data_IF_324357778763
#
_entry.id   IF_324357778763
#
_cell.length_a   1.000
_cell.length_b   1.000
_cell.length_c   1.000
_cell.angle_alpha   90.00
_cell.angle_beta   90.00
_cell.angle_gamma   90.00
#
_symmetry.space_group_name_H-M   'P 1'
#
loop_
_entity.id
_entity.type
_entity.pdbx_description
1 polymer ?
#
# COMPACT_ATOMS: atom_id res chain seq x y z
N UNK A 1 -15.40 16.89 24.17
CA UNK A 1 -15.13 15.51 24.27
C UNK A 1 -16.12 14.42 25.61
N UNK A 2 -16.58 13.24 24.93
CA UNK A 2 -17.84 12.63 25.56
C UNK A 2 -17.29 11.48 26.42
N UNK A 3 -18.16 12.47 27.87
CA UNK A 3 -17.35 11.99 29.06
C UNK A 3 -18.30 10.55 29.80
N UNK A 4 -18.73 9.72 29.00
CA UNK A 4 -19.48 8.51 29.50
C UNK A 4 -18.50 7.42 29.87
N UNK A 5 -17.37 7.22 29.56
CA UNK A 5 -16.72 5.51 29.69
C UNK A 5 -15.11 6.18 30.48
N UNK A 6 -15.32 6.84 31.18
CA UNK A 6 -13.89 7.06 32.32
C UNK A 6 -14.53 7.27 33.82
N UNK A 7 -15.77 7.41 34.24
CA UNK A 7 -16.03 7.59 35.57
C UNK A 7 -15.29 6.31 36.14
N UNK A 8 -14.50 5.92 37.07
CA UNK A 8 -14.22 5.04 37.85
C UNK A 8 -15.33 5.27 39.01
N UNK A 9 -15.55 6.34 39.27
CA UNK A 9 -16.57 6.90 40.68
C UNK A 9 -18.03 6.49 40.11
N UNK A 10 -18.45 6.03 39.53
CA UNK A 10 -20.02 5.75 39.04
C UNK A 10 -20.25 4.32 39.50
N UNK A 11 -20.44 3.84 40.35
CA UNK A 11 -20.95 2.64 41.12
C UNK A 11 -22.19 2.22 40.60
N UNK A 12 -22.78 1.20 39.39
CA UNK A 12 -24.18 0.94 38.53
C UNK A 12 -24.71 -0.26 39.53
N UNK A 13 -26.12 0.20 40.01
CA UNK A 13 -26.51 -1.04 40.35
C UNK A 13 -26.49 -2.42 40.34
N UNK A 14 -26.35 -1.91 38.65
CA UNK A 14 -26.94 -3.27 37.67
C UNK A 14 -25.41 -4.10 38.21
N UNK A 15 -24.27 -3.59 38.46
CA UNK A 15 -23.21 -4.10 38.39
C UNK A 15 -22.22 -4.66 39.52
N UNK A 16 -23.31 -4.59 40.67
CA UNK A 16 -22.94 -5.02 42.17
C UNK A 16 -22.29 -4.01 42.18
N UNK A 17 -22.77 -2.93 42.29
CA UNK A 17 -22.23 -1.50 42.63
C UNK A 17 -20.53 -1.77 41.99
N UNK A 18 -19.54 -2.29 40.99
CA UNK A 18 -18.56 -2.14 40.62
C UNK A 18 -18.67 -0.96 39.42
N UNK A 19 -17.91 0.12 38.96
CA UNK A 19 -17.78 0.85 37.37
C UNK A 19 -17.86 0.16 36.36
N UNK A 20 -18.14 0.62 35.97
CA UNK A 20 -17.67 0.11 33.95
C UNK A 20 -16.63 -0.27 34.10
N UNK A 21 -15.18 0.30 34.28
CA UNK A 21 -14.23 0.04 34.15
C UNK A 21 -13.40 -1.50 35.06
N UNK A 22 -13.84 -1.55 36.12
CA UNK A 22 -13.70 -2.44 36.89
C UNK A 22 -14.55 -4.11 36.88
N UNK A 23 -15.95 -4.04 36.30
CA UNK A 23 -16.52 -5.00 36.06
C UNK A 23 -15.98 -5.52 34.52
N UNK A 24 -15.49 -4.15 33.64
CA UNK A 24 -14.57 -4.64 32.54
C UNK A 24 -13.71 -6.24 33.28
N UNK A 25 -12.56 -5.25 33.79
CA UNK A 25 -11.29 -5.85 34.01
C UNK A 25 -11.63 -6.84 35.07
N UNK A 26 -12.86 -7.18 35.48
CA UNK A 26 -12.98 -8.58 36.21
C UNK A 26 -13.41 -10.11 35.43
N UNK A 27 -13.66 -9.16 34.38
CA UNK A 27 -14.33 -10.29 33.06
C UNK A 27 -13.62 -11.19 33.12
N UNK A 28 -13.64 -12.57 32.88
CA UNK A 28 -12.48 -14.22 32.83
C UNK A 28 -13.22 -14.91 31.50
N UNK A 29 -14.09 -13.25 30.57
CA UNK A 29 -14.05 -14.05 29.13
C UNK A 29 -12.29 -14.51 28.33
N UNK A 30 -12.59 -15.17 28.27
CA UNK A 30 -10.98 -15.48 26.91
C UNK A 30 -10.66 -14.31 26.19
N UNK A 31 -9.96 -13.75 26.20
CA UNK A 31 -9.54 -13.26 24.82
C UNK A 31 -8.41 -13.90 23.80
N UNK A 32 -9.04 -13.94 22.52
CA UNK A 32 -8.18 -14.41 21.29
C UNK A 32 -7.40 -13.29 20.57
N UNK A 33 -6.42 -13.37 20.38
CA UNK A 33 -5.47 -12.57 19.89
C UNK A 33 -5.23 -12.87 18.20
N UNK A 34 -5.81 -11.95 17.25
CA UNK A 34 -5.48 -12.18 15.91
C UNK A 34 -4.61 -11.88 15.27
N UNK A 35 -4.04 -12.64 14.41
CA UNK A 35 -3.05 -12.21 13.81
C UNK A 35 -3.55 -10.82 13.08
N UNK A 36 -2.06 -10.43 13.22
CA UNK A 36 -2.05 -8.90 12.40
C UNK A 36 -2.40 -8.78 11.06
N UNK A 37 -1.69 -10.12 10.40
CA UNK A 37 -1.90 -10.41 8.65
C UNK A 37 -3.45 -10.67 8.40
N UNK A 38 -4.26 -10.77 9.52
CA UNK A 38 -5.62 -10.92 9.13
C UNK A 38 -6.52 -9.89 9.65
N UNK A 39 -5.86 -8.73 9.79
CA UNK A 39 -6.78 -6.92 10.38
C UNK A 39 -7.08 -6.72 9.12
N UNK A 40 -6.69 -6.99 8.03
CA UNK A 40 -7.08 -6.46 6.73
C UNK A 40 -8.82 -7.30 6.06
N UNK A 41 -9.13 -7.97 7.20
CA UNK A 41 -10.65 -8.26 7.00
C UNK A 41 -11.41 -7.28 7.43
N UNK A 42 -11.07 -6.46 8.68
CA UNK A 42 -11.85 -5.56 9.34
C UNK A 42 -11.47 -3.99 8.67
N UNK A 43 -10.58 -4.12 7.92
CA UNK A 43 -10.43 -2.70 6.74
C UNK A 43 -10.84 -2.43 5.43
N UNK A 44 -11.80 -1.41 5.19
CA UNK A 44 -12.23 -0.96 4.51
C UNK A 44 -11.70 -1.41 3.00
N UNK A 45 -12.23 -1.67 1.93
CA UNK A 45 -12.17 -1.73 0.41
C UNK A 45 -11.96 -0.37 -0.15
N UNK A 46 -10.92 0.29 -0.95
CA UNK A 46 -11.00 1.47 -1.71
C UNK A 46 -11.95 1.30 -2.82
N UNK A 47 -12.65 2.19 -2.69
CA UNK A 47 -13.84 2.58 -3.83
C UNK A 47 -13.51 2.37 -5.56
N UNK A 48 -12.28 2.51 -5.54
CA UNK A 48 -11.64 2.16 -7.29
C UNK A 48 -11.51 0.86 -7.61
N UNK A 49 -12.26 0.32 -8.45
CA UNK A 49 -12.36 -0.94 -9.35
C UNK A 49 -10.89 -2.17 -9.32
N UNK A 50 -9.35 -0.87 -9.18
CA UNK A 50 -8.24 -1.14 -9.29
C UNK A 50 -7.41 -0.24 -9.05
N UNK A 51 -6.57 -0.14 -8.83
CA UNK A 51 -5.03 0.82 -9.23
C UNK A 51 -3.78 -0.19 -9.56
N UNK A 52 -2.49 1.08 -9.93
CA UNK A 52 -1.35 0.40 -10.91
C UNK A 52 -0.52 0.91 -10.19
N UNK A 53 0.57 0.04 -9.81
CA UNK A 53 1.98 -0.16 -9.26
C UNK A 53 2.20 1.14 -10.06
N UNK A 54 3.10 2.45 -9.73
CA UNK A 54 3.64 2.99 -10.98
C UNK A 54 5.39 3.82 -10.25
N UNK A 55 6.40 3.64 -10.97
CA UNK A 55 7.38 4.07 -10.04
C UNK A 55 7.43 5.41 -8.94
N UNK A 56 6.54 5.63 -8.99
CA UNK A 56 6.49 6.69 -7.23
C UNK A 56 5.53 5.68 -6.31
N UNK A 57 5.33 4.51 -6.65
CA UNK A 57 4.08 3.92 -5.62
C UNK A 57 3.00 3.75 -6.56
N UNK A 58 1.93 3.22 -5.77
CA UNK A 58 0.57 3.12 -5.54
C UNK A 58 -0.20 4.68 -5.51
N UNK A 59 -0.88 5.59 -6.16
CA UNK A 59 -1.47 6.83 -6.09
C UNK A 59 -2.97 6.41 -5.18
N UNK A 60 -2.85 7.06 -4.14
CA UNK A 60 -4.10 6.88 -3.04
C UNK A 60 -4.91 7.81 -3.84
N UNK A 61 -4.61 9.55 -4.16
CA UNK A 61 -5.60 10.52 -4.75
C UNK A 61 -4.80 11.83 -4.17
N UNK A 62 -4.91 13.00 -4.69
CA UNK A 62 -4.97 14.53 -4.34
C UNK A 62 -3.17 14.37 -4.41
N UNK A 63 -2.59 13.44 -5.01
CA UNK A 63 -1.19 13.71 -5.31
C UNK A 63 -0.24 12.83 -4.03
N UNK A 64 -1.18 11.90 -3.06
CA UNK A 64 -0.32 11.15 -2.13
C UNK A 64 0.21 10.02 -2.98
N UNK A 65 0.94 9.11 -2.65
CA UNK A 65 1.32 8.03 -3.25
C UNK A 65 2.34 7.33 -2.02
N UNK A 66 1.67 5.94 -2.33
CA UNK A 66 1.89 4.58 -0.83
C UNK A 66 3.56 3.58 -1.54
N UNK A 67 4.34 3.70 -0.99
CA UNK A 67 5.53 2.98 -1.33
C UNK A 67 6.03 2.14 -0.25
N UNK A 68 6.81 1.02 -1.11
CA UNK A 68 7.10 -0.58 0.16
C UNK A 68 8.50 -1.06 -1.12
N UNK A 69 9.51 -1.63 0.16
CA UNK A 69 10.59 -1.87 -0.67
C UNK A 69 9.96 -2.92 -1.67
N UNK A 70 9.37 -4.14 -1.58
CA UNK A 70 8.63 -5.37 -2.36
C UNK A 70 7.87 -4.56 -3.83
N UNK A 71 7.62 -3.28 -3.79
CA UNK A 71 7.28 -2.96 -4.92
C UNK A 71 7.88 -2.85 -5.82
N UNK A 72 9.11 -2.44 -5.92
CA UNK A 72 10.20 -2.48 -6.72
C UNK A 72 9.92 -3.49 -7.93
N UNK A 73 10.25 -3.22 -8.57
CA UNK A 73 9.52 -3.86 -10.43
C UNK A 73 8.83 -4.97 -10.17
N UNK A 74 7.74 -4.37 -9.42
CA UNK A 74 5.78 -4.50 -9.76
C UNK A 74 5.43 -3.81 -10.46
N UNK A 75 6.46 -2.58 -10.84
CA UNK A 75 5.71 -1.16 -11.67
C UNK A 75 4.71 -2.07 -13.19
N UNK A 76 3.68 -1.39 -13.16
CA UNK A 76 2.32 -1.87 -13.83
C UNK A 76 1.45 -2.75 -13.32
N UNK A 77 1.65 -3.97 -12.14
CA UNK A 77 0.69 -4.55 -11.59
C UNK A 77 -0.24 -3.89 -11.12
N UNK A 78 -1.45 -4.24 -11.54
CA UNK A 78 -2.85 -4.04 -10.97
C UNK A 78 -3.45 -4.94 -9.62
N UNK A 79 -3.40 -3.73 -8.69
CA UNK A 79 -3.93 -3.68 -7.33
C UNK A 79 -4.78 -3.02 -6.76
N UNK A 80 -5.46 -3.68 -5.57
CA UNK A 80 -6.45 -3.48 -4.60
C UNK A 80 -5.79 -2.98 -3.63
N UNK A 81 -6.24 -1.91 -2.79
CA UNK A 81 -6.33 -0.94 -1.45
C UNK A 81 -7.43 -1.43 -0.77
N UNK A 82 -6.62 -1.97 0.77
CA UNK A 82 -7.36 -1.48 1.67
C UNK A 82 -6.49 -0.71 2.81
N UNK A 83 -7.80 0.24 3.86
CA UNK A 83 -7.02 1.09 3.87
C UNK A 83 -8.09 1.11 5.80
N UNK A 84 -7.70 1.90 7.03
CA UNK A 84 -8.55 2.01 8.08
C UNK A 84 -8.41 3.32 8.08
N UNK A 85 -9.85 3.64 8.32
CA UNK A 85 -10.68 5.39 8.39
C UNK A 85 -9.70 5.63 9.39
N UNK A 86 -8.92 7.20 9.64
CA UNK A 86 -8.22 7.68 10.45
C UNK A 86 -6.55 7.58 10.74
N UNK A 87 -6.46 6.53 9.72
CA UNK A 87 -5.18 5.75 9.67
C UNK A 87 -4.66 6.26 8.41
N UNK A 88 -4.40 7.27 8.16
CA UNK A 88 -3.98 7.91 6.94
C UNK A 88 -2.59 7.31 6.18
N UNK A 89 -1.67 6.69 7.19
CA UNK A 89 -0.01 6.35 6.91
C UNK A 89 0.23 4.89 6.39
N UNK A 90 -0.74 4.13 6.58
CA UNK A 90 -0.54 2.94 6.01
C UNK A 90 -1.82 2.03 5.16
N UNK A 91 -1.48 1.57 3.69
CA UNK A 91 -2.44 0.73 3.50
C UNK A 91 -1.85 -0.57 3.29
N UNK A 92 -2.87 -1.38 3.10
CA UNK A 92 -2.72 -2.90 2.70
C UNK A 92 -3.08 -3.03 1.15
N UNK A 93 -1.70 -3.54 0.55
CA UNK A 93 -1.64 -3.87 -0.97
C UNK A 93 -2.13 -5.44 -1.39
N UNK A 94 -3.14 -5.85 -2.30
CA UNK A 94 -3.64 -7.23 -2.61
C UNK A 94 -3.34 -7.13 -4.23
N UNK A 95 -3.23 -7.83 -4.15
CA UNK A 95 -3.11 -8.41 -6.25
C UNK A 95 -4.75 -8.75 -6.75
N UNK A 96 -4.76 -8.12 -7.43
CA UNK A 96 -6.28 -7.96 -8.29
C UNK A 96 -7.20 -9.15 -8.17
N UNK A 97 -5.54 -9.91 -8.99
CA UNK A 97 -6.17 -10.90 -10.03
C UNK A 97 -6.44 -12.32 -9.34
N UNK A 98 -5.37 -12.18 -8.10
CA UNK A 98 -5.31 -13.58 -6.91
C UNK A 98 -6.56 -13.38 -6.12
N UNK A 99 -6.25 -12.08 -5.37
CA UNK A 99 -6.60 -11.61 -4.28
C UNK A 99 -5.62 -11.98 -3.50
N UNK A 100 -4.58 -12.08 -3.49
CA UNK A 100 -3.10 -12.51 -2.26
C UNK A 100 -3.04 -11.33 -1.59
N UNK A 101 -3.02 -10.91 -0.41
CA UNK A 101 -2.21 -10.09 0.15
C UNK A 101 -0.64 -10.00 -0.43
N UNK A 102 -0.30 -8.58 -0.59
CA UNK A 102 1.09 -8.47 -1.14
C UNK A 102 2.09 -7.82 0.07
N UNK A 103 1.38 -6.84 0.97
CA UNK A 103 2.43 -6.13 1.70
C UNK A 103 1.55 -5.13 2.28
N UNK A 104 2.11 -4.01 3.27
CA UNK A 104 1.45 -3.01 3.48
C UNK A 104 2.57 -1.94 2.97
N UNK A 105 2.32 -0.88 2.69
CA UNK A 105 2.80 0.30 1.95
C UNK A 105 2.20 1.44 3.05
N UNK A 106 3.48 2.51 2.69
CA UNK A 106 3.92 3.76 3.83
C UNK A 106 3.47 4.60 2.55
N UNK A 107 2.85 6.10 2.71
CA UNK A 107 2.49 6.76 2.49
C UNK A 107 4.02 7.55 2.58
N UNK A 108 4.47 7.64 1.18
CA UNK A 108 5.68 8.47 0.49
C UNK A 108 6.57 9.93 2.03
N UNK A 109 5.33 10.90 1.94
CA UNK A 109 5.70 12.24 2.63
C UNK A 109 5.66 11.78 3.98
N UNK A 110 4.89 10.46 4.81
CA UNK A 110 5.74 10.00 5.77
C UNK A 110 6.49 8.84 6.56
N UNK A 111 7.30 8.26 5.59
CA UNK A 111 8.06 7.42 5.01
C UNK A 111 9.39 7.91 6.21
N UNK A 112 9.56 7.13 6.96
CA UNK A 112 10.64 6.69 8.16
C UNK A 112 12.32 6.83 6.76
N UNK A 113 13.24 7.19 7.65
CA UNK A 113 15.09 7.33 6.67
C UNK A 113 15.41 6.04 6.64
N UNK A 114 14.63 5.17 7.96
CA UNK A 114 15.16 3.26 7.63
C UNK A 114 13.87 2.65 6.21
N UNK A 115 12.85 3.35 5.67
CA UNK A 115 12.11 2.51 5.40
C UNK A 115 12.40 3.36 4.00
N UNK A 116 12.68 4.27 3.94
CA UNK A 116 13.28 5.44 2.59
C UNK A 116 14.33 4.38 2.26
N UNK A 117 15.56 4.36 3.18
CA UNK A 117 16.62 3.26 2.99
C UNK A 117 16.45 1.73 2.75
N UNK A 118 15.20 1.47 2.86
CA UNK A 118 15.31 0.09 2.42
C UNK A 118 14.67 -0.10 0.83
N UNK A 119 13.56 1.16 0.81
CA UNK A 119 13.19 1.05 -0.72
C UNK A 119 14.29 1.33 -2.15
N UNK A 120 15.17 2.54 -1.62
CA UNK A 120 16.22 2.49 -2.38
C UNK A 120 17.55 1.29 -2.03
N UNK A 121 18.05 0.70 -1.39
CA UNK A 121 18.59 -0.57 -1.18
C UNK A 121 17.57 -2.05 -1.85
N UNK A 122 16.71 -1.90 -1.99
CA UNK A 122 15.93 -2.86 -3.08
C UNK A 122 15.72 -2.49 -4.23
N UNK A 123 15.66 -1.06 -4.47
CA UNK A 123 16.31 -0.68 -5.87
C UNK A 123 17.45 -0.49 -6.42
N UNK A 124 18.48 -0.88 -5.91
CA UNK A 124 19.68 -0.88 -5.78
C UNK A 124 20.55 -2.27 -6.37
N UNK A 125 19.58 -3.42 -5.47
CA UNK A 125 19.74 -4.69 -5.42
C UNK A 125 18.96 -5.40 -6.65
N UNK A 126 18.05 -4.94 -7.00
CA UNK A 126 17.47 -5.34 -8.14
C UNK A 126 18.07 -4.86 -9.31
N UNK A 127 18.72 -6.25 -10.36
CA UNK A 127 19.55 -5.62 -11.34
C UNK A 127 18.29 -5.29 -12.65
N UNK A 128 18.78 -4.07 -13.12
CA UNK A 128 17.91 -3.27 -14.23
C UNK A 128 17.04 -4.29 -15.09
N UNK A 129 16.12 -4.88 -14.82
CA UNK A 129 15.13 -5.76 -15.58
C UNK A 129 15.00 -5.16 -17.28
N UNK A 130 15.89 -6.01 -17.93
CA UNK A 130 16.24 -5.86 -19.37
C UNK A 130 14.25 -5.61 -20.01
N UNK A 131 13.65 -4.25 -19.11
CA UNK A 131 12.32 -4.25 -20.17
C UNK A 131 12.88 -2.71 -20.34
N UNK A 132 13.47 -2.18 -21.37
CA UNK A 132 13.75 -0.82 -22.03
C UNK A 132 12.15 -0.49 -23.25
N UNK A 133 10.77 -0.33 -22.59
CA UNK A 133 10.07 0.27 -23.08
C UNK A 133 10.43 1.66 -23.55
N UNK A 134 11.13 1.66 -24.42
CA UNK A 134 11.99 3.34 -24.87
C UNK A 134 10.48 3.58 -25.52
N UNK A 135 9.78 4.65 -24.37
CA UNK A 135 8.52 5.42 -25.29
C UNK A 135 9.29 6.05 -26.56
N UNK A 136 9.06 6.33 -27.40
CA UNK A 136 9.88 7.21 -28.64
C UNK A 136 9.76 8.46 -27.86
N UNK A 137 10.54 8.96 -27.40
CA UNK A 137 10.81 10.70 -27.38
C UNK A 137 10.51 11.29 -28.74
N UNK A 138 9.09 11.36 -29.18
CA UNK A 138 8.71 12.50 -30.03
C UNK A 138 8.95 14.03 -30.00
N UNK A 139 10.43 13.93 -31.18
CA UNK A 139 10.72 15.18 -30.92
C UNK A 139 9.86 15.92 -32.09
N UNK A 140 9.55 17.10 -31.85
CA UNK A 140 8.48 18.02 -32.89
C UNK A 140 9.43 17.97 -34.23
N UNK A 141 9.05 17.53 -34.93
CA UNK A 141 9.67 17.20 -36.65
C UNK A 141 10.02 18.59 -37.09
N UNK A 142 11.26 19.28 -37.14
CA UNK A 142 11.53 20.77 -37.69
C UNK A 142 11.58 20.07 -39.28
N UNK A 143 10.68 21.19 -40.02
CA UNK A 143 10.28 20.90 -40.96
C UNK A 143 11.41 20.68 -42.29
N UNK A 144 11.36 19.95 -43.07
CA UNK A 144 12.22 19.90 -44.14
C UNK A 144 13.33 18.65 -44.62
N UNK A 145 12.97 17.60 -43.76
CA UNK A 145 14.19 16.45 -43.98
C UNK A 145 13.42 15.39 -44.36
N UNK A 146 13.46 14.44 -45.44
CA UNK A 146 13.04 13.05 -46.11
C UNK A 146 13.50 11.94 -45.31
N UNK A 147 12.40 11.40 -44.29
CA UNK A 147 12.63 10.22 -44.03
C UNK A 147 13.08 8.89 -44.58
N UNK A 148 14.25 8.49 -44.50
CA UNK A 148 14.75 7.25 -44.17
C UNK A 148 14.51 5.99 -43.51
N UNK A 149 13.79 5.14 -44.18
CA UNK A 149 13.07 3.90 -43.26
C UNK A 149 14.12 2.94 -42.52
N UNK A 150 14.17 2.74 -41.47
CA UNK A 150 15.13 1.84 -40.86
C UNK A 150 15.00 0.36 -41.19
N UNK A 151 15.83 -0.32 -41.71
CA UNK A 151 15.89 -1.90 -41.82
C UNK A 151 16.00 -2.18 -40.68
N UNK A 152 14.83 -3.42 -40.51
CA UNK A 152 14.42 -4.22 -39.18
C UNK A 152 15.97 -5.50 -38.98
N UNK A 153 16.33 -5.25 -38.25
CA UNK A 153 17.63 -6.48 -37.36
C UNK A 153 16.58 -6.82 -36.45
N UNK A 154 16.35 -8.69 -37.13
CA UNK A 154 16.21 -9.54 -36.13
C UNK A 154 17.00 -10.26 -35.11
N UNK A 155 16.19 -10.10 -33.69
CA UNK A 155 17.34 -10.64 -32.88
C UNK A 155 16.64 -12.01 -33.07
N UNK A 156 18.06 -13.07 -32.69
CA UNK A 156 18.03 -14.46 -32.40
C UNK A 156 17.67 -14.44 -31.06
N UNK A 157 16.71 -15.79 -30.83
CA UNK A 157 16.66 -16.19 -29.52
C UNK A 157 17.54 -17.55 -29.05
N UNK A 158 18.42 -17.86 -28.20
CA UNK A 158 19.52 -19.01 -28.02
C UNK A 158 18.70 -19.38 -26.66
N UNK A 159 18.33 -21.15 -26.43
CA UNK A 159 17.34 -21.74 -25.45
C UNK A 159 17.74 -21.37 -24.68
#
# INVERSE_FOLDING_TARGET
MNWRNTTTDHDIDRLDGLSPLESWLADATPLQELDVDRLWMFTLEDDRAHRKITTKGVARGRGRHDVADWMVGLVGARVRLRYMPNHDHEVEVFDLATGKHLGWAWLADQVTGDQVGRVQGAAIAKPPSCAAISKPRTVPAAPGTRRRRPRHQRCAWAR
#
